data_IF_169512785204
#
_entry.id   IF_169512785204
#
_cell.length_a   1.000
_cell.length_b   1.000
_cell.length_c   1.000
_cell.angle_alpha   90.00
_cell.angle_beta   90.00
_cell.angle_gamma   90.00
#
_symmetry.space_group_name_H-M   'P 1'
#
loop_
_entity.id
_entity.type
_entity.pdbx_description
1 polymer ?
#
# COMPACT_ATOMS: atom_id res chain seq x y z
N UNK A 1 -56.22 50.10 20.93
CA UNK A 1 -56.13 49.76 22.34
C UNK A 1 -54.72 48.99 22.65
N UNK A 2 -53.99 49.77 23.39
CA UNK A 2 -52.59 49.12 24.27
C UNK A 2 -53.45 49.18 25.52
N UNK A 3 -52.90 48.72 26.75
CA UNK A 3 -51.35 48.42 26.84
C UNK A 3 -50.50 47.11 27.16
N UNK A 4 -49.61 46.74 27.00
CA UNK A 4 -48.04 46.37 27.63
C UNK A 4 -48.17 45.27 28.94
N UNK A 5 -47.11 44.70 29.19
CA UNK A 5 -45.85 44.81 29.57
C UNK A 5 -44.84 43.73 29.40
N UNK A 6 -44.12 43.41 29.25
CA UNK A 6 -42.50 43.75 29.09
C UNK A 6 -41.59 43.18 29.34
N UNK A 7 -39.73 43.23 28.34
CA UNK A 7 -38.95 42.80 28.92
C UNK A 7 -37.98 43.00 30.59
N UNK A 8 -37.43 42.32 30.55
CA UNK A 8 -35.89 42.92 30.93
C UNK A 8 -34.48 41.98 29.74
N UNK A 9 -33.92 42.71 29.46
CA UNK A 9 -32.27 42.32 29.14
C UNK A 9 -31.93 42.51 29.82
N UNK A 10 -30.66 41.85 30.08
CA UNK A 10 -28.97 42.15 31.37
C UNK A 10 -28.07 41.49 30.48
N UNK A 11 -26.99 42.77 30.73
CA UNK A 11 -25.62 42.44 30.70
C UNK A 11 -24.95 43.48 31.05
N UNK A 12 -24.03 42.63 31.82
CA UNK A 12 -22.92 43.27 32.59
C UNK A 12 -21.59 42.93 31.78
N UNK A 13 -20.53 43.71 31.62
CA UNK A 13 -19.56 44.68 32.01
C UNK A 13 -18.78 43.83 33.09
N UNK A 14 -17.53 43.95 33.00
CA UNK A 14 -16.36 42.99 33.50
C UNK A 14 -15.58 43.88 34.72
N UNK A 15 -15.03 43.28 35.58
CA UNK A 15 -14.04 43.86 36.79
C UNK A 15 -12.78 43.23 36.20
N UNK A 16 -11.69 44.51 36.48
CA UNK A 16 -10.07 44.24 36.17
C UNK A 16 -9.76 43.65 38.01
N UNK A 17 -8.84 42.34 37.62
CA UNK A 17 -7.70 42.15 38.51
C UNK A 17 -6.37 42.24 38.00
N UNK A 18 -5.69 43.24 37.81
CA UNK A 18 -4.17 42.94 38.13
C UNK A 18 -3.58 42.69 39.20
N UNK A 19 -2.40 41.81 38.63
CA UNK A 19 -1.29 41.98 39.77
C UNK A 19 -0.23 41.33 39.16
N UNK A 20 1.10 42.03 38.68
CA UNK A 20 1.95 41.46 38.63
C UNK A 20 2.88 40.41 37.93
N UNK A 21 3.90 40.64 37.25
CA UNK A 21 5.11 39.84 36.72
C UNK A 21 5.46 38.84 37.40
N UNK A 22 5.97 37.68 37.29
CA UNK A 22 6.85 36.90 37.91
C UNK A 22 7.96 35.79 36.93
N UNK A 23 8.89 35.60 37.02
CA UNK A 23 10.11 35.19 35.95
C UNK A 23 9.64 33.24 36.09
N UNK A 24 9.92 32.79 35.29
CA UNK A 24 9.72 30.99 35.03
C UNK A 24 9.72 30.36 34.01
N UNK A 25 10.55 29.82 32.56
CA UNK A 25 10.33 29.29 31.40
C UNK A 25 10.03 27.73 32.15
N UNK A 26 8.42 27.55 31.97
CA UNK A 26 8.02 25.94 32.19
C UNK A 26 8.76 25.48 30.73
N UNK A 27 9.31 24.49 30.48
CA UNK A 27 9.54 23.40 29.45
C UNK A 27 8.52 22.59 29.27
N UNK A 28 6.96 22.73 28.42
CA UNK A 28 6.33 21.79 28.51
C UNK A 28 7.14 21.19 27.32
N UNK A 29 7.37 19.98 27.90
CA UNK A 29 7.87 18.66 27.08
C UNK A 29 6.68 18.31 26.29
N UNK A 30 6.54 19.00 25.18
CA UNK A 30 5.56 18.47 24.12
C UNK A 30 5.89 17.42 23.23
N UNK A 31 5.50 16.28 24.22
CA UNK A 31 5.54 14.52 23.68
C UNK A 31 4.86 14.64 22.30
N UNK A 32 6.24 14.94 20.95
CA UNK A 32 5.28 14.22 19.68
C UNK A 32 5.39 13.05 19.58
N UNK A 33 3.96 12.04 20.00
CA UNK A 33 3.81 11.06 18.95
C UNK A 33 4.14 11.09 18.14
N UNK A 34 5.30 10.17 17.58
CA UNK A 34 5.59 9.93 16.33
C UNK A 34 4.41 8.30 15.44
N UNK A 35 3.53 8.23 14.73
CA UNK A 35 3.24 7.60 14.55
C UNK A 35 3.47 7.27 12.91
N UNK A 36 3.32 5.32 13.00
CA UNK A 36 3.80 4.94 12.28
C UNK A 36 2.56 4.65 11.16
N UNK A 37 3.15 3.92 10.31
CA UNK A 37 2.59 3.06 9.27
C UNK A 37 3.42 2.09 9.18
N UNK A 38 3.16 0.42 8.52
CA UNK A 38 3.80 -0.62 9.07
C UNK A 38 3.83 -1.29 8.17
N UNK A 39 4.88 -2.18 7.53
CA UNK A 39 5.47 -2.53 6.07
C UNK A 39 5.72 -3.96 7.19
N UNK A 40 4.82 -4.95 6.05
CA UNK A 40 5.81 -6.48 5.86
C UNK A 40 6.74 -6.63 5.21
N UNK A 41 8.03 -7.52 5.87
CA UNK A 41 9.10 -7.98 4.97
C UNK A 41 8.87 -9.33 5.14
N UNK A 42 9.03 -10.55 4.74
CA UNK A 42 9.55 -11.78 5.38
C UNK A 42 10.45 -12.34 4.02
N UNK A 43 12.00 -11.18 5.32
CA UNK A 43 13.47 -11.66 4.77
C UNK A 43 13.60 -13.07 4.37
N UNK A 44 13.94 -13.60 3.17
CA UNK A 44 13.84 -15.53 2.98
C UNK A 44 15.88 -15.27 3.70
N UNK A 45 16.10 -15.81 5.16
CA UNK A 45 16.86 -16.45 5.42
C UNK A 45 18.93 -15.77 5.40
N UNK A 46 18.80 -14.82 5.45
CA UNK A 46 19.78 -13.53 5.42
C UNK A 46 19.18 -12.41 5.65
N UNK A 47 19.35 -11.56 7.12
CA UNK A 47 19.62 -10.56 7.58
C UNK A 47 20.77 -9.97 7.95
N UNK A 48 20.65 -8.88 6.99
CA UNK A 48 21.86 -7.46 7.03
C UNK A 48 21.37 -6.25 6.80
N UNK A 49 21.68 -5.84 8.11
CA UNK A 49 21.35 -4.31 7.86
C UNK A 49 22.05 -3.39 7.29
N UNK A 50 21.07 -2.91 6.04
CA UNK A 50 21.50 -2.08 5.01
C UNK A 50 21.51 -0.27 5.82
N UNK A 51 21.99 0.09 6.21
CA UNK A 51 22.27 1.21 7.11
C UNK A 51 22.32 2.02 5.55
N UNK A 52 21.51 2.93 4.96
CA UNK A 52 22.27 4.23 4.07
C UNK A 52 22.72 4.92 4.55
N UNK A 53 24.40 5.08 4.64
CA UNK A 53 25.03 5.74 5.36
C UNK A 53 25.35 6.96 4.55
N UNK A 54 25.34 7.90 5.89
CA UNK A 54 25.56 9.71 5.85
C UNK A 54 26.72 10.02 5.48
N UNK A 55 26.91 10.10 4.09
CA UNK A 55 28.72 11.02 4.03
C UNK A 55 28.89 11.87 4.82
N UNK A 56 29.64 11.90 5.53
CA UNK A 56 30.49 13.03 6.25
C UNK A 56 32.00 13.42 5.65
N UNK A 57 32.30 14.40 5.51
CA UNK A 57 33.45 14.69 4.63
C UNK A 57 34.74 14.71 5.56
N UNK A 58 35.91 14.57 4.92
CA UNK A 58 37.28 13.88 5.82
C UNK A 58 37.94 13.09 4.71
N UNK A 59 39.13 12.82 4.18
CA UNK A 59 40.45 13.69 4.30
C UNK A 59 41.47 13.26 3.53
N UNK A 60 42.09 14.13 2.74
CA UNK A 60 42.85 13.56 1.64
C UNK A 60 44.40 12.78 1.95
N UNK A 61 44.47 12.25 0.86
CA UNK A 61 45.96 11.31 0.31
C UNK A 61 45.66 11.13 -1.37
N UNK A 62 46.87 11.86 -1.54
CA UNK A 62 47.22 11.30 -2.92
C UNK A 62 48.07 10.35 -3.73
N UNK A 63 47.90 9.50 -4.48
CA UNK A 63 48.12 8.42 -5.09
C UNK A 63 47.90 8.22 -6.86
N UNK A 64 48.60 8.34 -8.02
CA UNK A 64 49.19 9.01 -9.06
C UNK A 64 47.77 7.97 -10.00
N UNK A 65 47.24 9.04 -10.71
CA UNK A 65 46.80 8.36 -12.36
C UNK A 65 47.66 7.25 -13.09
N UNK A 66 47.00 6.46 -13.36
CA UNK A 66 47.25 5.65 -15.01
C UNK A 66 46.28 5.44 -15.77
N UNK A 67 46.00 5.71 -16.69
CA UNK A 67 45.32 6.12 -17.67
C UNK A 67 44.93 4.83 -18.53
N UNK A 68 43.79 4.18 -18.66
CA UNK A 68 43.28 3.31 -19.60
C UNK A 68 41.60 3.53 -20.09
N UNK A 69 41.25 3.77 -20.86
CA UNK A 69 39.74 4.23 -21.37
C UNK A 69 39.02 2.70 -21.50
N UNK A 70 38.53 2.23 -19.93
CA UNK A 70 37.32 1.65 -19.63
C UNK A 70 36.49 2.34 -20.36
N UNK A 71 35.98 1.14 -21.12
CA UNK A 71 34.47 1.79 -21.43
C UNK A 71 33.09 1.76 -20.25
N UNK A 72 32.54 2.73 -20.51
CA UNK A 72 31.72 2.71 -19.16
C UNK A 72 30.40 2.01 -19.29
N UNK A 73 30.52 0.58 -19.46
CA UNK A 73 29.48 -0.72 -19.51
C UNK A 73 28.62 0.06 -18.58
N UNK A 74 27.46 1.17 -18.33
CA UNK A 74 26.95 1.58 -17.40
C UNK A 74 25.55 0.68 -17.63
N UNK A 75 25.43 -0.65 -17.05
CA UNK A 75 24.29 -1.62 -16.98
C UNK A 75 23.97 -1.04 -15.67
N UNK A 76 23.28 -0.09 -15.65
CA UNK A 76 22.37 0.04 -14.38
C UNK A 76 21.12 -0.49 -14.78
N UNK A 77 21.18 -2.14 -14.22
CA UNK A 77 20.10 -2.57 -14.56
C UNK A 77 18.75 -1.45 -14.79
N UNK A 78 18.17 -1.13 -15.67
CA UNK A 78 16.85 -0.64 -15.76
C UNK A 78 15.81 -1.55 -15.19
N UNK A 79 15.13 -1.49 -14.37
CA UNK A 79 14.44 -2.59 -13.99
C UNK A 79 12.61 -1.84 -13.43
N UNK A 80 11.72 -2.17 -14.13
CA UNK A 80 10.55 -1.73 -14.46
C UNK A 80 9.48 -2.43 -13.24
N UNK A 81 8.55 -1.67 -13.19
CA UNK A 81 7.32 -2.22 -12.05
C UNK A 81 5.94 -2.17 -12.87
N UNK A 82 5.35 -2.98 -13.18
CA UNK A 82 3.72 -3.30 -13.57
C UNK A 82 2.67 -2.99 -12.23
N UNK A 83 2.26 -1.61 -12.56
CA UNK A 83 1.08 -1.60 -11.59
C UNK A 83 0.21 -2.15 -11.70
N UNK A 84 -0.87 -2.38 -11.21
CA UNK A 84 -2.09 -3.15 -10.85
C UNK A 84 -3.07 -2.46 -10.18
N UNK A 85 -4.44 -1.73 -10.45
CA UNK A 85 -5.28 -1.08 -9.32
C UNK A 85 -6.59 -1.67 -9.64
N UNK A 86 -6.91 -2.40 -8.78
CA UNK A 86 -8.14 -3.35 -8.83
C UNK A 86 -9.30 -2.68 -7.37
N UNK A 87 -10.63 -2.67 -7.96
CA UNK A 87 -11.63 -2.35 -8.00
C UNK A 87 -11.98 -0.70 -7.38
N UNK A 88 -12.97 0.00 -7.11
CA UNK A 88 -13.21 1.20 -6.54
C UNK A 88 -11.82 2.12 -5.76
N UNK A 89 -11.74 1.56 -4.81
CA UNK A 89 -10.64 2.10 -4.06
C UNK A 89 -8.85 2.11 -4.12
N UNK A 90 -9.03 1.19 -4.64
CA UNK A 90 -7.47 0.70 -5.40
C UNK A 90 -7.23 1.61 -7.06
N UNK A 91 -8.47 1.58 -7.74
CA UNK A 91 -8.13 2.67 -8.81
C UNK A 91 -8.45 3.97 -8.65
N UNK A 92 -9.21 4.83 -7.34
CA UNK A 92 -8.62 5.89 -6.68
C UNK A 92 -7.78 6.33 -6.08
N UNK A 93 -7.14 5.50 -5.31
CA UNK A 93 -5.96 6.05 -4.69
C UNK A 93 -4.57 5.23 -6.14
N UNK A 94 -4.45 4.60 -6.83
CA UNK A 94 -3.78 4.81 -8.38
C UNK A 94 -3.82 5.75 -8.69
N UNK A 95 -5.20 6.53 -9.31
CA UNK A 95 -5.34 7.58 -10.20
C UNK A 95 -4.67 8.98 -9.26
N UNK A 96 -4.90 8.46 -7.90
CA UNK A 96 -4.16 9.76 -7.16
C UNK A 96 -2.68 9.80 -7.24
N UNK A 97 -1.88 8.43 -7.13
CA UNK A 97 -0.77 7.95 -7.50
C UNK A 97 0.16 8.24 -8.52
N UNK A 98 -0.49 7.88 -9.42
CA UNK A 98 -0.30 8.63 -11.09
C UNK A 98 -0.26 10.01 -11.02
N UNK A 99 -1.78 10.49 -10.83
CA UNK A 99 -0.90 12.28 -10.94
C UNK A 99 -0.05 12.72 -9.82
N UNK A 100 0.06 12.45 -8.54
CA UNK A 100 1.68 12.77 -7.60
C UNK A 100 2.64 12.12 -8.72
N UNK A 101 2.96 11.18 -9.01
CA UNK A 101 4.29 10.78 -9.96
C UNK A 101 4.27 11.49 -11.06
N UNK A 102 3.32 11.85 -11.66
CA UNK A 102 3.39 12.53 -12.89
C UNK A 102 3.63 14.25 -12.54
N UNK A 103 3.18 14.77 -11.63
CA UNK A 103 3.49 16.09 -11.28
C UNK A 103 5.32 16.15 -10.96
N UNK A 104 5.60 15.34 -10.22
CA UNK A 104 6.75 15.02 -9.71
C UNK A 104 8.02 14.63 -10.85
N UNK A 105 7.35 14.16 -11.87
CA UNK A 105 8.62 13.68 -12.61
C UNK A 105 8.18 14.95 -14.11
N UNK A 106 7.51 15.85 -13.96
CA UNK A 106 7.12 16.95 -14.74
C UNK A 106 5.89 15.91 -16.33
N UNK A 107 5.26 15.54 -16.08
CA UNK A 107 4.94 14.98 -17.20
C UNK A 107 3.19 15.37 -17.30
N UNK A 108 2.82 16.24 -18.10
CA UNK A 108 1.66 16.18 -18.27
C UNK A 108 0.53 15.63 -18.85
N UNK A 109 -0.64 15.68 -18.82
CA UNK A 109 -2.11 14.82 -18.60
C UNK A 109 -1.40 14.15 -20.25
N UNK A 110 -1.10 14.60 -21.20
CA UNK A 110 -1.21 14.23 -22.49
C UNK A 110 0.55 13.18 -22.91
N UNK A 111 0.87 13.00 -21.42
CA UNK A 111 2.31 12.33 -21.49
C UNK A 111 3.64 12.80 -22.03
N UNK A 112 3.40 14.06 -22.32
CA UNK A 112 4.85 15.03 -22.42
C UNK A 112 5.49 15.51 -21.20
N UNK A 113 6.71 15.14 -21.55
CA UNK A 113 7.51 15.46 -20.29
C UNK A 113 7.75 17.50 -20.71
N UNK A 114 7.61 18.18 -19.65
CA UNK A 114 7.77 19.69 -18.83
C UNK A 114 8.28 20.28 -18.08
N UNK A 115 9.01 18.90 -17.43
CA UNK A 115 10.11 19.01 -16.22
C UNK A 115 11.32 20.13 -16.51
N UNK A 116 11.92 20.80 -15.55
CA UNK A 116 12.65 21.25 -15.65
C UNK A 116 14.50 21.09 -15.29
N UNK A 117 14.42 19.68 -14.54
CA UNK A 117 15.49 18.59 -13.83
C UNK A 117 15.88 17.00 -14.63
N UNK A 118 17.16 17.09 -15.17
CA UNK A 118 17.46 15.98 -15.66
C UNK A 118 17.14 14.77 -14.67
N UNK A 119 17.03 15.10 -13.89
CA UNK A 119 16.78 14.07 -12.34
C UNK A 119 15.72 13.48 -12.88
N UNK A 120 14.24 13.91 -13.28
CA UNK A 120 12.96 13.62 -13.18
C UNK A 120 13.01 12.54 -14.73
N UNK A 121 14.00 12.46 -15.77
CA UNK A 121 14.09 11.52 -16.77
C UNK A 121 15.15 10.03 -16.57
N UNK A 122 16.15 10.31 -15.09
CA UNK A 122 17.16 9.12 -15.29
C UNK A 122 16.56 7.95 -14.47
N UNK A 123 15.26 7.48 -14.20
CA UNK A 123 14.32 6.62 -13.63
C UNK A 123 13.01 6.34 -14.47
N UNK A 124 12.69 7.29 -15.06
CA UNK A 124 11.20 7.10 -15.71
C UNK A 124 10.84 6.11 -16.03
N UNK A 125 11.63 5.70 -16.60
CA UNK A 125 11.46 3.97 -17.43
C UNK A 125 10.94 3.00 -16.34
N UNK A 126 10.91 3.15 -14.81
CA UNK A 126 10.56 2.44 -13.91
C UNK A 126 8.82 2.10 -13.57
N UNK A 127 8.61 3.12 -14.31
CA UNK A 127 6.87 3.66 -14.50
C UNK A 127 6.41 3.27 -15.61
N UNK A 128 6.74 4.04 -16.63
CA UNK A 128 6.26 4.81 -17.55
C UNK A 128 7.22 4.42 -18.73
N UNK A 129 6.12 3.57 -19.72
CA UNK A 129 6.37 3.16 -21.16
C UNK A 129 7.26 4.72 -22.40
N UNK A 130 7.97 4.90 -22.33
CA UNK A 130 8.27 5.54 -23.60
C UNK A 130 7.67 5.25 -24.67
N UNK A 131 6.67 5.69 -25.70
CA UNK A 131 6.15 6.33 -26.47
C UNK A 131 7.01 6.89 -27.84
N UNK A 132 6.26 6.47 -28.87
CA UNK A 132 6.73 6.87 -29.90
C UNK A 132 6.67 8.46 -29.97
N UNK A 133 7.42 9.64 -30.40
CA UNK A 133 7.09 10.90 -29.75
C UNK A 133 7.56 11.39 -28.74
N UNK A 134 8.31 10.93 -28.20
CA UNK A 134 8.89 11.93 -26.62
C UNK A 134 6.89 11.96 -25.39
N UNK A 135 6.71 10.39 -25.50
CA UNK A 135 5.84 10.48 -24.55
C UNK A 135 5.65 9.73 -23.80
N UNK A 136 5.29 9.98 -22.00
CA UNK A 136 5.54 8.25 -21.68
C UNK A 136 4.16 8.28 -21.23
N UNK A 137 4.04 7.48 -21.04
CA UNK A 137 2.46 6.16 -20.74
C UNK A 137 2.95 5.18 -19.87
N UNK A 138 2.10 5.67 -18.78
CA UNK A 138 1.98 4.60 -17.03
C UNK A 138 2.38 2.73 -17.94
N UNK A 139 2.73 2.13 -17.08
CA UNK A 139 2.93 0.94 -16.73
C UNK A 139 1.72 0.62 -15.86
N UNK A 140 0.52 0.88 -16.26
CA UNK A 140 -0.41 0.65 -15.32
C UNK A 140 -1.57 -0.03 -16.07
N UNK A 141 -2.24 -1.09 -15.13
CA UNK A 141 -3.22 -1.91 -15.10
C UNK A 141 -4.80 -1.68 -14.62
N UNK A 142 -5.82 -1.32 -15.23
CA UNK A 142 -7.14 -1.08 -14.17
C UNK A 142 -8.12 -2.06 -14.59
N UNK A 143 -8.39 -1.94 -13.18
CA UNK A 143 -9.17 -3.59 -13.06
C UNK A 143 -10.66 -3.51 -11.96
N UNK A 144 -11.51 -3.63 -12.40
CA UNK A 144 -12.71 -3.37 -11.82
C UNK A 144 -13.95 -4.10 -12.36
N UNK A 145 -14.39 -4.62 -11.84
CA UNK A 145 -15.76 -5.64 -12.24
C UNK A 145 -16.89 -4.64 -12.26
N UNK A 146 -17.21 -3.54 -11.59
CA UNK A 146 -17.95 -2.65 -12.15
C UNK A 146 -17.88 -1.40 -13.13
N UNK A 147 -18.28 -0.83 -14.15
CA UNK A 147 -17.62 -0.16 -15.25
C UNK A 147 -17.61 1.33 -14.90
N UNK A 148 -18.20 1.50 -13.95
CA UNK A 148 -18.33 2.91 -13.11
C UNK A 148 -17.11 3.94 -13.00
N UNK A 149 -16.32 2.63 -12.33
CA UNK A 149 -15.48 3.32 -12.23
C UNK A 149 -14.68 4.34 -12.83
N UNK A 150 -14.71 2.55 -14.08
CA UNK A 150 -13.75 3.49 -15.14
C UNK A 150 -13.88 4.92 -15.72
N UNK A 151 -15.28 4.88 -15.95
CA UNK A 151 -15.19 6.48 -16.32
C UNK A 151 -15.16 7.49 -15.32
N UNK A 152 -15.17 7.30 -14.16
CA UNK A 152 -14.41 8.04 -13.66
C UNK A 152 -12.95 8.14 -13.20
N UNK A 153 -12.50 7.71 -13.85
CA UNK A 153 -10.85 7.43 -14.11
C UNK A 153 -10.44 8.31 -14.95
N UNK A 154 -11.14 7.94 -16.13
CA UNK A 154 -10.92 8.23 -17.47
C UNK A 154 -11.53 10.17 -17.53
N UNK A 155 -12.38 10.26 -16.64
CA UNK A 155 -12.75 11.98 -16.34
C UNK A 155 -11.74 12.48 -15.76
N UNK A 156 -11.01 12.01 -14.80
CA UNK A 156 -9.62 12.86 -14.02
C UNK A 156 -8.88 13.44 -14.87
N UNK A 157 -8.10 14.14 -14.00
CA UNK A 157 -7.20 15.22 -15.16
C UNK A 157 -6.23 14.64 -15.39
N UNK A 158 -5.48 13.17 -15.02
CA UNK A 158 -4.41 12.21 -15.71
C UNK A 158 -5.72 11.37 -16.78
N UNK A 159 -6.76 11.06 -16.66
CA UNK A 159 -7.70 10.35 -17.17
C UNK A 159 -7.41 9.27 -18.81
N UNK A 160 -6.78 10.71 -19.37
CA UNK A 160 -6.50 10.16 -20.86
C UNK A 160 -4.91 9.87 -20.93
N UNK A 161 -4.27 10.05 -20.18
CA UNK A 161 -2.45 9.38 -19.99
C UNK A 161 -2.81 7.74 -20.23
N UNK A 162 -3.45 6.84 -19.33
CA UNK A 162 -3.51 5.61 -19.50
C UNK A 162 -3.86 5.06 -21.25
N UNK A 163 -3.37 4.08 -21.21
CA UNK A 163 -3.19 3.16 -22.69
C UNK A 163 -4.69 2.41 -22.59
N UNK A 164 -5.81 2.92 -23.38
CA UNK A 164 -7.08 2.18 -23.71
C UNK A 164 -7.28 0.77 -23.23
N UNK A 165 -6.32 -0.08 -23.99
CA UNK A 165 -6.59 -1.62 -24.01
C UNK A 165 -6.11 -1.92 -22.50
N UNK A 166 -5.35 -1.03 -21.73
CA UNK A 166 -5.15 -1.31 -19.87
C UNK A 166 -6.36 -1.17 -18.91
N UNK A 167 -7.60 -0.72 -19.88
CA UNK A 167 -8.95 -1.05 -18.77
C UNK A 167 -9.42 -2.43 -19.24
N UNK A 168 -9.55 -3.24 -18.33
CA UNK A 168 -10.23 -4.11 -18.02
C UNK A 168 -11.13 -4.24 -17.09
N UNK A 169 -12.41 -4.39 -17.71
CA UNK A 169 -13.66 -3.84 -16.66
C UNK A 169 -14.87 -4.97 -16.92
N UNK A 170 -15.47 -5.35 -15.44
CA UNK A 170 -16.46 -6.37 -16.05
C UNK A 170 -18.04 -5.96 -16.79
N UNK A 171 -19.64 -6.44 -16.32
CA UNK A 171 -20.55 -5.52 -16.01
C UNK A 171 -21.15 -5.76 -15.04
N UNK A 172 -20.99 -6.70 -13.97
CA UNK A 172 -21.64 -6.91 -13.10
C UNK A 172 -20.49 -6.84 -11.32
N UNK A 173 -21.28 -5.96 -10.70
CA UNK A 173 -20.04 -5.32 -9.47
C UNK A 173 -19.91 -6.83 -8.63
N UNK A 174 -19.20 -7.15 -7.55
CA UNK A 174 -18.94 -7.64 -6.58
C UNK A 174 -19.59 -8.12 -5.39
N UNK A 175 -20.44 -6.08 -5.16
CA UNK A 175 -21.51 -5.89 -4.21
C UNK A 175 -20.83 -6.26 -2.72
N UNK A 176 -19.34 -5.58 -2.48
CA UNK A 176 -18.98 -6.18 -1.35
C UNK A 176 -18.93 -7.44 -1.14
N UNK A 177 -18.92 -8.46 -1.95
CA UNK A 177 -18.78 -10.14 -1.74
C UNK A 177 -17.43 -10.28 -1.81
N UNK A 178 -16.37 -11.03 -0.69
CA UNK A 178 -15.08 -11.98 -1.96
C UNK A 178 -15.52 -12.60 -2.85
N UNK A 179 -16.29 -13.35 -1.91
CA UNK A 179 -16.50 -14.87 -2.60
C UNK A 179 -16.78 -14.82 -4.55
N UNK A 180 -17.56 -13.57 -4.79
CA UNK A 180 -17.78 -13.31 -5.68
C UNK A 180 -16.65 -12.33 -6.77
N UNK A 181 -15.83 -11.81 -5.99
CA UNK A 181 -14.28 -11.43 -6.49
C UNK A 181 -13.54 -12.49 -7.13
N UNK A 182 -13.93 -13.45 -5.57
CA UNK A 182 -12.35 -14.89 -5.98
C UNK A 182 -12.94 -16.07 -6.81
N UNK A 183 -14.43 -16.06 -6.67
CA UNK A 183 -14.69 -17.72 -7.47
C UNK A 183 -15.70 -17.27 -8.59
N UNK A 184 -16.77 -16.15 -8.43
CA UNK A 184 -17.71 -16.30 -10.17
C UNK A 184 -16.97 -14.92 -10.52
N UNK A 185 -17.32 -14.05 -10.20
CA UNK A 185 -17.34 -12.67 -11.82
C UNK A 185 -15.82 -12.58 -11.98
N UNK A 186 -14.88 -12.41 -10.69
CA UNK A 186 -13.76 -12.18 -10.72
C UNK A 186 -13.13 -13.07 -11.66
N UNK A 187 -13.21 -14.30 -10.99
CA UNK A 187 -12.51 -15.70 -11.89
C UNK A 187 -13.27 -15.54 -13.28
N UNK A 188 -14.21 -15.11 -13.82
CA UNK A 188 -14.12 -15.11 -15.60
C UNK A 188 -13.85 -13.72 -15.99
N UNK A 189 -13.35 -12.77 -15.08
CA UNK A 189 -12.75 -11.63 -15.55
C UNK A 189 -11.14 -12.04 -15.49
N UNK A 190 -10.50 -12.64 -14.69
CA UNK A 190 -8.77 -12.67 -14.25
C UNK A 190 -8.31 -13.14 -15.55
N UNK A 191 -8.40 -13.90 -16.48
CA UNK A 191 -7.67 -13.97 -17.84
C UNK A 191 -7.53 -13.37 -18.34
N UNK A 192 -8.34 -12.18 -18.66
CA UNK A 192 -7.91 -11.18 -19.32
C UNK A 192 -7.45 -10.16 -18.85
N UNK A 193 -7.54 -10.01 -17.32
CA UNK A 193 -6.48 -9.04 -16.94
C UNK A 193 -4.84 -9.42 -17.31
N UNK A 194 -5.01 -11.49 -16.83
CA UNK A 194 -3.61 -11.44 -17.22
C UNK A 194 -3.12 -11.56 -18.76
N UNK A 195 -3.73 -11.53 -19.21
CA UNK A 195 -3.14 -11.02 -21.23
C UNK A 195 -2.80 -10.16 -20.66
N UNK A 196 -3.33 -8.60 -20.36
CA UNK A 196 -2.43 -7.39 -20.66
C UNK A 196 -1.37 -7.72 -18.92
N UNK A 197 -1.35 -7.98 -18.56
CA UNK A 197 -0.17 -8.36 -17.55
C UNK A 197 0.83 -8.88 -18.24
N UNK A 198 0.53 -9.88 -18.96
CA UNK A 198 1.40 -10.58 -19.92
C UNK A 198 1.93 -9.48 -20.92
N UNK A 199 0.92 -8.99 -22.03
CA UNK A 199 1.72 -7.61 -22.42
C UNK A 199 2.86 -6.35 -22.03
N UNK A 200 2.24 -6.45 -20.53
CA UNK A 200 3.46 -5.28 -20.30
C UNK A 200 4.44 -5.89 -19.79
N UNK A 201 4.25 -7.07 -18.91
CA UNK A 201 5.52 -7.90 -18.32
C UNK A 201 6.48 -7.98 -19.59
N UNK A 202 6.07 -8.41 -21.03
CA UNK A 202 7.06 -8.96 -22.02
C UNK A 202 7.35 -7.35 -22.64
N UNK A 203 6.94 -6.29 -22.13
CA UNK A 203 7.51 -4.95 -22.89
C UNK A 203 8.53 -4.45 -21.97
N UNK A 204 8.80 -5.31 -20.91
CA UNK A 204 10.12 -4.82 -19.72
C UNK A 204 11.39 -5.38 -20.52
N UNK A 205 12.31 -4.46 -19.97
CA UNK A 205 14.02 -5.36 -20.13
C UNK A 205 14.22 -6.14 -18.94
N UNK A 206 13.95 -5.53 -17.94
CA UNK A 206 13.92 -6.53 -16.48
C UNK A 206 12.77 -5.87 -15.71
N UNK A 207 12.14 -6.73 -15.75
CA UNK A 207 11.21 -6.62 -14.41
C UNK A 207 11.10 -6.57 -13.20
N UNK A 208 11.29 -5.61 -12.51
CA UNK A 208 11.24 -5.81 -11.01
C UNK A 208 10.11 -7.19 -10.08
N UNK A 209 9.20 -6.58 -10.87
CA UNK A 209 7.92 -7.05 -10.00
C UNK A 209 6.92 -6.51 -10.01
N UNK A 210 5.28 -6.34 -9.62
CA UNK A 210 4.49 -6.11 -9.72
C UNK A 210 3.99 -5.82 -8.08
N UNK A 211 3.42 -4.09 -8.50
CA UNK A 211 2.87 -3.27 -7.86
C UNK A 211 0.94 -3.76 -7.54
N UNK A 212 0.72 -4.12 -6.18
CA UNK A 212 -0.68 -3.90 -6.31
C UNK A 212 -1.61 -2.75 -5.70
N UNK A 213 -2.66 -2.06 -6.23
CA UNK A 213 -3.15 -1.09 -5.54
C UNK A 213 -4.94 -1.76 -5.15
N UNK A 214 -5.21 -1.67 -3.69
CA UNK A 214 -6.65 -2.68 -3.51
C UNK A 214 -6.76 -2.13 -2.26
N UNK A 215 -8.21 -2.41 -2.02
CA UNK A 215 -8.74 -2.69 -0.45
C UNK A 215 -9.49 -3.79 -0.23
N UNK A 216 -8.63 -4.43 1.61
CA UNK A 216 -9.60 -5.43 1.50
C UNK A 216 -10.46 -5.62 2.39
N UNK A 217 -11.51 -4.66 2.42
CA UNK A 217 -12.98 -4.82 2.78
C UNK A 217 -13.69 -4.85 1.56
N UNK A 218 -13.83 -4.14 0.44
CA UNK A 218 -14.45 -4.48 -0.65
C UNK A 218 -14.60 -5.81 -1.38
N UNK A 219 -15.33 -6.04 -2.19
CA UNK A 219 -15.37 -7.68 -3.06
C UNK A 219 -14.35 -7.59 -4.18
N UNK A 220 -14.52 -6.57 -5.23
CA UNK A 220 -13.51 -6.64 -6.35
C UNK A 220 -12.17 -6.59 -5.98
N UNK A 221 -11.48 -5.41 -4.85
CA UNK A 221 -10.07 -5.01 -4.58
C UNK A 221 -9.48 -6.06 -3.48
N UNK A 222 -10.62 -6.95 -3.44
CA UNK A 222 -10.49 -7.69 -2.06
C UNK A 222 -9.77 -9.21 -2.66
N UNK A 223 -11.25 -10.07 -3.02
CA UNK A 223 -11.37 -10.95 -3.66
C UNK A 223 -10.94 -11.16 -5.65
N UNK A 224 -11.03 -10.22 -6.04
CA UNK A 224 -10.53 -10.26 -7.40
C UNK A 224 -9.19 -10.22 -7.23
N UNK A 225 -8.35 -9.05 -6.48
CA UNK A 225 -7.34 -8.59 -5.92
C UNK A 225 -6.23 -9.66 -5.62
N UNK A 226 -6.72 -10.59 -4.53
CA UNK A 226 -6.00 -11.82 -4.48
C UNK A 226 -6.43 -13.30 -5.33
N UNK A 227 -6.78 -12.99 -5.86
CA UNK A 227 -6.99 -14.02 -6.95
C UNK A 227 -6.01 -13.46 -8.13
N UNK A 228 -5.97 -12.62 -8.10
CA UNK A 228 -4.86 -11.69 -9.23
C UNK A 228 -3.25 -12.19 -8.72
N UNK A 229 -3.30 -12.09 -7.34
CA UNK A 229 -1.97 -11.85 -7.01
C UNK A 229 -1.51 -13.46 -7.27
N UNK A 230 -2.24 -14.30 -6.71
CA UNK A 230 -1.84 -16.19 -6.84
C UNK A 230 -1.76 -16.16 -8.08
N UNK A 231 -2.42 -15.77 -9.12
CA UNK A 231 -2.03 -15.85 -10.51
C UNK A 231 -0.73 -15.44 -10.99
N UNK A 232 -0.62 -14.03 -10.90
CA UNK A 232 0.63 -13.39 -10.89
C UNK A 232 1.99 -14.34 -10.24
N UNK A 233 1.56 -15.01 -8.75
CA UNK A 233 2.72 -15.65 -8.30
C UNK A 233 2.71 -16.90 -8.77
N UNK A 234 1.89 -17.70 -9.65
CA UNK A 234 2.29 -18.70 -10.08
C UNK A 234 3.10 -18.33 -11.18
N UNK A 235 2.89 -17.44 -12.12
CA UNK A 235 3.33 -17.40 -13.42
C UNK A 235 4.43 -16.56 -13.29
N UNK A 236 4.92 -15.66 -12.31
CA UNK A 236 6.21 -14.95 -12.35
C UNK A 236 6.53 -15.29 -10.74
N UNK A 237 7.16 -16.68 -10.04
CA UNK A 237 7.48 -16.44 -9.22
C UNK A 237 8.51 -15.81 -9.04
N UNK A 238 9.54 -15.89 -9.59
CA UNK A 238 10.92 -15.30 -9.39
C UNK A 238 10.46 -13.57 -9.06
N UNK A 239 9.50 -13.22 -9.48
CA UNK A 239 9.15 -11.82 -9.60
C UNK A 239 8.89 -11.04 -7.69
N UNK A 240 8.94 -9.81 -7.32
CA UNK A 240 8.54 -9.66 -6.03
C UNK A 240 7.07 -8.98 -6.77
N UNK A 241 6.32 -9.19 -5.19
CA UNK A 241 4.91 -8.91 -5.63
C UNK A 241 4.40 -8.36 -4.40
N UNK A 242 4.54 -6.79 -4.20
CA UNK A 242 4.05 -5.75 -3.78
C UNK A 242 2.84 -5.23 -3.62
N UNK A 243 2.16 -4.91 -2.72
CA UNK A 243 0.71 -4.38 -2.15
C UNK A 243 0.37 -3.26 -1.53
N UNK A 244 0.07 -2.48 -2.01
CA UNK A 244 -0.42 -1.05 -1.16
C UNK A 244 -2.26 -1.46 -0.69
N UNK A 245 -2.65 -1.97 0.25
CA UNK A 245 -3.24 -2.61 1.29
C UNK A 245 -4.26 -2.21 2.34
N UNK A 246 -5.38 -1.16 1.64
CA UNK A 246 -6.55 -0.60 2.71
C UNK A 246 -6.96 -1.42 2.79
N UNK A 247 -7.31 -1.20 4.56
CA UNK A 247 -7.84 -1.87 5.89
C UNK A 247 -8.69 -1.01 6.32
N UNK A 248 -10.00 -1.91 6.51
CA UNK A 248 -11.08 -1.43 6.46
C UNK A 248 -10.96 -0.95 8.14
N UNK A 249 -11.47 0.18 8.19
CA UNK A 249 -11.74 0.60 9.98
C UNK A 249 -13.39 0.54 10.31
N UNK A 250 -13.58 1.04 11.41
CA UNK A 250 -15.04 0.56 11.69
C UNK A 250 -15.31 2.28 11.70
N UNK A 251 -14.84 3.40 11.99
CA UNK A 251 -15.22 5.16 12.01
C UNK A 251 -15.36 5.13 10.71
N UNK A 252 -14.76 4.18 9.61
CA UNK A 252 -15.02 4.80 8.10
C UNK A 252 -15.91 4.48 7.34
N UNK A 253 -16.58 2.56 7.56
CA UNK A 253 -16.75 2.03 7.02
C UNK A 253 -18.52 2.23 6.60
N UNK A 254 -18.79 1.71 5.85
CA UNK A 254 -20.05 1.52 4.93
C UNK A 254 -20.70 0.42 5.24
N UNK A 255 -19.91 -0.74 5.56
CA UNK A 255 -20.15 -2.43 5.06
C UNK A 255 -19.91 -3.11 6.29
N UNK A 256 -21.12 -3.50 6.84
CA UNK A 256 -20.65 -4.77 8.09
C UNK A 256 -20.18 -5.63 7.86
N UNK A 257 -20.12 -6.35 6.47
CA UNK A 257 -19.16 -7.57 6.20
C UNK A 257 -17.87 -6.93 5.59
N UNK A 258 -16.90 -6.10 5.69
CA UNK A 258 -15.88 -5.56 5.28
C UNK A 258 -14.69 -6.93 6.41
N UNK A 259 -15.31 -7.22 7.60
CA UNK A 259 -14.19 -7.98 8.54
C UNK A 259 -14.18 -9.57 7.75
N UNK A 260 -15.14 -10.01 7.18
CA UNK A 260 -15.23 -10.87 6.20
C UNK A 260 -14.49 -11.04 4.88
N UNK A 261 -14.52 -9.89 4.41
CA UNK A 261 -13.56 -9.65 3.30
C UNK A 261 -11.73 -9.46 3.82
N UNK A 262 -11.85 -8.77 4.62
CA UNK A 262 -10.63 -8.81 5.07
C UNK A 262 -9.52 -9.72 5.64
N UNK A 263 -10.55 -10.86 6.51
CA UNK A 263 -9.69 -11.83 6.83
C UNK A 263 -9.56 -12.81 5.75
N UNK A 264 -10.02 -13.29 5.06
CA UNK A 264 -10.25 -13.93 3.84
C UNK A 264 -8.90 -13.18 3.11
N UNK A 265 -8.52 -11.87 2.94
CA UNK A 265 -7.51 -11.50 1.82
C UNK A 265 -6.28 -11.56 2.56
N UNK A 266 -6.31 -11.55 3.73
CA UNK A 266 -5.06 -11.42 4.78
C UNK A 266 -4.13 -12.74 4.36
N UNK A 267 -5.13 -13.68 4.50
CA UNK A 267 -5.40 -15.22 4.40
C UNK A 267 -4.13 -15.61 3.00
N UNK A 268 -4.70 -15.10 2.05
CA UNK A 268 -3.96 -14.91 0.47
C UNK A 268 -2.99 -14.15 0.38
N UNK A 269 -2.91 -12.71 0.95
CA UNK A 269 -1.45 -11.93 1.22
C UNK A 269 -0.89 -12.61 1.67
N UNK A 270 -0.80 -13.31 2.80
CA UNK A 270 0.63 -13.58 3.54
C UNK A 270 1.51 -15.06 3.24
N UNK A 271 0.20 -15.70 2.33
CA UNK A 271 1.33 -16.71 1.00
C UNK A 271 2.02 -15.92 -0.41
N UNK A 272 0.85 -15.20 -0.36
CA UNK A 272 1.36 -15.15 -2.29
C UNK A 272 1.92 -13.30 -2.08
N UNK A 273 2.54 -12.78 -1.36
CA UNK A 273 3.08 -11.66 -1.11
C UNK A 273 4.21 -11.75 -0.32
N UNK A 274 5.32 -10.95 -1.22
CA UNK A 274 6.71 -10.41 -0.77
C UNK A 274 6.72 -9.41 0.58
N UNK A 275 5.85 -8.69 0.27
CA UNK A 275 5.95 -6.90 0.84
C UNK A 275 4.17 -6.50 0.76
N UNK A 276 4.34 -6.22 2.15
CA UNK A 276 2.44 -5.45 2.15
C UNK A 276 2.52 -4.48 3.14
N UNK A 277 2.29 -3.04 2.33
CA UNK A 277 1.82 -2.00 2.79
C UNK A 277 0.20 -1.64 3.58
N UNK A 278 0.06 -1.71 4.92
CA UNK A 278 -1.12 -1.78 5.88
C UNK A 278 -1.73 0.22 6.01
N UNK A 279 -2.63 0.39 4.85
CA UNK A 279 -2.64 1.43 4.95
C UNK A 279 -4.12 1.25 5.64
N UNK A 280 -4.02 1.95 6.57
CA UNK A 280 -4.96 2.00 7.46
C UNK A 280 -5.81 3.26 7.97
N UNK A 281 -7.39 3.57 6.74
CA UNK A 281 -8.05 4.62 6.61
C UNK A 281 -8.38 5.95 7.64
N UNK A 282 -7.70 5.66 9.19
CA UNK A 282 -7.40 6.62 10.06
C UNK A 282 -6.32 7.31 9.82
N UNK A 283 -5.35 7.11 9.25
CA UNK A 283 -3.87 7.14 9.45
C UNK A 283 -2.93 7.40 8.00
N UNK A 284 -2.77 9.23 7.73
CA UNK A 284 -2.08 9.14 6.88
C UNK A 284 -0.63 10.23 6.86
N UNK A 285 0.43 9.08 7.33
CA UNK A 285 2.08 9.68 7.66
C UNK A 285 2.85 8.51 6.78
N UNK A 286 3.99 8.79 5.90
CA UNK A 286 5.25 7.88 5.48
C UNK A 286 6.48 8.10 6.53
N UNK A 287 6.23 6.86 6.97
CA UNK A 287 6.66 5.98 7.34
C UNK A 287 6.85 4.26 7.48
N UNK A 288 7.91 3.74 6.92
CA UNK A 288 8.00 2.20 6.97
C UNK A 288 9.02 1.73 8.15
N UNK A 289 8.45 0.97 9.07
CA UNK A 289 9.01 0.49 9.93
C UNK A 289 8.09 -1.01 10.14
N UNK A 290 8.93 -2.36 9.86
CA UNK A 290 8.25 -3.48 10.55
C UNK A 290 8.26 -3.38 11.96
N UNK A 291 7.08 -3.37 12.44
CA UNK A 291 6.87 -3.25 13.92
C UNK A 291 5.53 -4.48 14.39
N UNK A 292 5.78 -4.95 15.57
CA UNK A 292 4.80 -5.73 15.78
C UNK A 292 3.88 -5.82 16.51
N UNK A 293 3.74 -3.90 17.05
CA UNK A 293 2.44 -3.31 17.03
C UNK A 293 1.25 -3.71 15.87
N UNK A 294 1.56 -3.98 15.04
CA UNK A 294 0.26 -4.27 13.87
C UNK A 294 -0.51 -5.52 14.27
N UNK A 295 -0.02 -6.30 14.93
CA UNK A 295 -0.68 -6.92 15.99
C UNK A 295 -2.45 -6.55 16.38
N UNK A 296 -2.03 -5.10 16.75
CA UNK A 296 -3.20 -4.60 17.13
C UNK A 296 -4.61 -4.17 15.88
N UNK A 297 -3.86 -4.01 14.45
CA UNK A 297 -4.95 -3.74 13.33
C UNK A 297 -5.38 -5.28 13.26
N UNK A 298 -4.30 -6.26 13.17
CA UNK A 298 -5.20 -7.53 12.96
C UNK A 298 -6.27 -8.44 13.95
N UNK A 299 -5.87 -7.58 15.02
CA UNK A 299 -6.81 -8.18 16.44
C UNK A 299 -8.05 -7.80 16.29
N UNK A 300 -8.23 -6.16 15.85
CA UNK A 300 -9.33 -5.58 15.69
C UNK A 300 -10.07 -6.17 14.57
N UNK A 301 -9.78 -6.58 13.36
CA UNK A 301 -9.93 -7.55 12.52
C UNK A 301 -10.66 -8.55 12.78
N UNK A 302 -9.92 -9.99 13.38
CA UNK A 302 -10.07 -11.00 13.94
C UNK A 302 -11.43 -10.71 14.68
N UNK A 303 -11.72 -9.91 15.74
CA UNK A 303 -12.36 -9.65 16.84
C UNK A 303 -13.93 -9.59 16.31
N UNK A 304 -13.92 -8.26 15.17
CA UNK A 304 -14.93 -8.14 14.45
C UNK A 304 -15.57 -9.43 13.50
N UNK A 305 -14.66 -10.19 13.18
CA UNK A 305 -15.14 -11.53 12.25
C UNK A 305 -15.56 -12.52 13.19
N UNK A 306 -14.71 -13.05 14.26
CA UNK A 306 -15.40 -13.86 15.23
C UNK A 306 -16.82 -13.37 15.92
N UNK A 307 -16.56 -12.04 16.02
CA UNK A 307 -18.01 -11.34 16.64
C UNK A 307 -19.64 -11.85 15.59
N UNK A 308 -18.99 -11.71 14.22
CA UNK A 308 -20.09 -12.04 12.97
C UNK A 308 -20.20 -13.80 12.96
N UNK A 309 -19.35 -14.23 13.21
CA UNK A 309 -18.75 -15.22 12.25
C UNK A 309 -19.62 -16.71 13.57
N UNK A 310 -19.45 -16.30 14.87
CA UNK A 310 -20.31 -17.41 15.77
C UNK A 310 -21.95 -16.88 15.70
N UNK A 311 -22.05 -15.87 14.93
CA UNK A 311 -23.60 -15.35 14.31
C UNK A 311 -24.10 -16.17 13.13
N UNK A 312 -23.19 -16.59 12.27
CA UNK A 312 -23.36 -17.14 11.49
C UNK A 312 -23.73 -15.69 10.40
N UNK A 313 -23.92 -14.85 10.92
CA UNK A 313 -24.60 -13.22 9.82
C UNK A 313 -23.67 -13.03 8.45
N UNK A 314 -24.57 -13.11 7.25
CA UNK A 314 -24.03 -12.91 6.10
C UNK A 314 -23.87 -13.91 5.40
N UNK A 315 -23.48 -14.75 6.26
CA UNK A 315 -22.51 -15.98 6.12
C UNK A 315 -23.21 -16.91 4.48
N UNK A 316 -24.78 -17.02 3.52
CA UNK A 316 -25.26 -16.93 3.07
C UNK A 316 -24.47 -16.70 1.81
N UNK A 317 -24.02 -15.45 1.58
CA UNK A 317 -23.77 -14.81 0.74
C UNK A 317 -22.61 -15.38 0.07
N UNK A 318 -21.67 -15.51 0.70
CA UNK A 318 -19.92 -16.33 0.48
C UNK A 318 -20.27 -18.18 0.10
N UNK A 319 -21.27 -18.62 1.12
CA UNK A 319 -21.42 -19.98 0.89
C UNK A 319 -22.39 -20.20 -0.40
N UNK A 320 -23.52 -19.16 -0.97
CA UNK A 320 -23.92 -19.25 -2.06
C UNK A 320 -23.42 -19.20 -3.52
N UNK A 321 -21.91 -18.39 -3.33
CA UNK A 321 -20.94 -18.37 -4.22
C UNK A 321 -20.25 -19.64 -4.66
N UNK A 322 -20.69 -20.34 -3.47
CA UNK A 322 -19.50 -22.07 -3.65
C UNK A 322 -18.63 -22.07 -2.79
N UNK A 323 -18.30 -20.99 -1.51
CA UNK A 323 -17.42 -21.62 -0.67
C UNK A 323 -17.71 -21.66 0.19
N UNK A 324 -17.20 -22.62 1.11
CA UNK A 324 -17.62 -23.49 2.59
C UNK A 324 -17.19 -22.56 3.59
N UNK A 325 -18.07 -23.06 5.12
CA UNK A 325 -17.64 -22.74 6.36
C UNK A 325 -16.30 -22.71 6.80
N UNK A 326 -15.88 -24.02 6.39
CA UNK A 326 -14.63 -24.71 6.69
C UNK A 326 -13.41 -23.83 6.24
N UNK A 327 -13.26 -22.44 4.87
CA UNK A 327 -12.42 -21.73 4.62
C UNK A 327 -12.46 -20.62 5.54
N UNK A 328 -13.33 -19.95 6.00
CA UNK A 328 -13.67 -19.12 6.77
C UNK A 328 -12.97 -19.64 8.10
N UNK A 329 -12.88 -20.22 8.82
CA UNK A 329 -12.51 -21.29 10.22
C UNK A 329 -10.59 -21.08 9.74
N UNK A 330 -10.06 -21.90 8.58
CA UNK A 330 -9.29 -21.72 8.33
C UNK A 330 -8.34 -20.38 8.03
N UNK A 331 -8.83 -19.25 7.26
CA UNK A 331 -9.10 -18.21 7.39
C UNK A 331 -8.75 -17.26 9.13
N UNK A 332 -9.21 -17.71 9.87
CA UNK A 332 -9.62 -17.51 11.16
C UNK A 332 -8.56 -17.80 11.60
N UNK A 333 -7.93 -19.40 11.64
CA UNK A 333 -6.62 -19.67 12.24
C UNK A 333 -5.40 -18.81 11.59
N UNK A 334 -5.87 -18.66 10.52
CA UNK A 334 -4.43 -18.47 9.56
C UNK A 334 -4.08 -16.62 10.08
N UNK A 335 -5.07 -16.10 10.57
CA UNK A 335 -5.01 -14.75 11.08
C UNK A 335 -4.62 -14.84 12.29
N UNK A 336 -5.10 -15.71 13.16
CA UNK A 336 -4.73 -16.08 14.68
C UNK A 336 -3.03 -16.17 14.90
N UNK A 337 -2.61 -17.41 13.96
CA UNK A 337 -1.66 -17.56 14.16
C UNK A 337 -0.46 -16.41 13.40
N UNK A 338 -0.93 -15.37 12.68
CA UNK A 338 0.08 -14.59 12.52
C UNK A 338 -0.14 -13.47 13.40
N UNK A 339 -0.66 -13.08 14.37
CA UNK A 339 -0.76 -12.32 15.21
C UNK A 339 0.34 -13.16 16.55
N UNK A 340 -0.09 -14.36 16.87
CA UNK A 340 1.02 -15.18 17.53
C UNK A 340 2.36 -15.50 17.35
N UNK A 341 2.76 -15.24 16.29
CA UNK A 341 3.96 -15.17 15.40
C UNK A 341 4.26 -13.69 15.85
N UNK A 342 4.02 -12.44 15.48
CA UNK A 342 4.25 -11.23 15.68
C UNK A 342 4.11 -11.32 17.28
N UNK A 343 3.84 -11.40 18.13
CA UNK A 343 3.28 -11.47 19.64
C UNK A 343 4.73 -12.23 20.10
N UNK A 344 5.16 -13.52 19.77
CA UNK A 344 6.50 -14.81 19.87
C UNK A 344 7.39 -13.55 20.01
N UNK A 345 7.62 -13.00 18.49
CA UNK A 345 8.61 -11.82 18.38
C UNK A 345 8.66 -10.67 19.30
N UNK A 346 7.45 -10.39 19.60
CA UNK A 346 7.21 -8.94 20.61
C UNK A 346 8.04 -9.20 22.27
N UNK A 347 7.39 -10.44 22.70
CA UNK A 347 7.65 -10.95 23.84
C UNK A 347 9.49 -12.00 24.21
N UNK A 348 9.52 -12.16 22.87
CA UNK A 348 11.25 -12.35 22.89
C UNK A 348 12.39 -12.08 23.01
N UNK A 349 12.77 -11.66 24.55
CA UNK A 349 13.67 -10.92 25.05
C UNK A 349 15.21 -11.50 24.05
N UNK A 350 15.81 -10.64 24.04
CA UNK A 350 17.12 -11.08 23.46
C UNK A 350 18.00 -11.65 24.83
N UNK A 351 18.13 -12.80 24.46
CA UNK A 351 18.87 -13.63 25.71
C UNK A 351 20.10 -13.96 24.85
N UNK A 352 21.06 -12.69 25.25
CA UNK A 352 22.59 -12.92 25.08
C UNK A 352 22.85 -13.66 24.33
N UNK A 353 22.79 -12.68 23.00
CA UNK A 353 23.57 -13.66 21.54
C UNK A 353 24.93 -12.72 21.66
N UNK A 354 26.25 -13.44 22.31
CA UNK A 354 27.58 -13.24 22.08
C UNK A 354 27.94 -12.50 21.04
N UNK A 355 28.00 -11.30 20.52
CA UNK A 355 29.11 -11.19 19.13
C UNK A 355 30.38 -10.86 19.77
N UNK A 356 30.84 -12.42 19.51
CA UNK A 356 32.03 -12.35 19.68
C UNK A 356 32.89 -11.69 18.41
N UNK A 357 33.54 -10.64 18.75
CA UNK A 357 34.66 -10.00 17.71
C UNK A 357 35.59 -11.15 18.00
N UNK A 358 34.84 -12.02 16.32
CA UNK A 358 36.89 -12.60 15.70
C UNK A 358 38.05 -11.19 15.98
N UNK A 359 38.64 -11.21 17.06
CA UNK A 359 40.02 -10.72 17.36
C UNK A 359 41.21 -11.41 16.03
N UNK A 360 41.38 -10.45 15.44
CA UNK A 360 42.30 -10.64 14.06
C UNK A 360 43.70 -11.36 14.72
N UNK A 361 44.01 -12.29 15.53
CA UNK A 361 45.26 -12.97 15.93
C UNK A 361 46.17 -12.94 14.28
N UNK A 362 46.93 -11.72 13.98
CA UNK A 362 47.70 -11.78 12.95
C UNK A 362 48.96 -12.96 13.23
N UNK A 363 49.26 -13.41 12.82
CA UNK A 363 50.81 -14.72 12.83
C UNK A 363 51.63 -13.64 12.44
N UNK A 364 52.72 -14.18 13.90
CA UNK A 364 54.33 -13.62 13.97
C UNK A 364 55.07 -14.24 12.71
#
# INVERSE_FOLDING_TARGET
MYPSTSSPVCGCHGHDVKLHHGCGPVVQQKERRVHQTVCWERARGRVGAVLLGESRHGSSSKLPFNSSPATPVHLSKMREIVHVQAGQCGNQIGAKFWEVISDEHGIDPTGTYHGDSDLQLDRINVYYNEASGGKYVPRAILVDLEPGTMDSVRSGPFGQIFRPDNFVFGQSGAGNNWAKGHYTEGAELVDSVMDVVRKEAESCDCLQGFQLTHSLGGGTGSGMGTLLISKIREEYPDRIMNTFSVVPSPKVSDTVVEPYNATLSVHQLVENTDETFCIDNEMAATFIGNSTAIQELFKRISEQFTAMFRRKAFLHWYTGEGMDEMEFTEAESNMNDLVSEYQQYQDATAEEGEFEEEGEEEAA
#
